data_IF_277765292310
#
_entry.id   IF_277765292310
#
_cell.length_a   1.000
_cell.length_b   1.000
_cell.length_c   1.000
_cell.angle_alpha   90.00
_cell.angle_beta   90.00
_cell.angle_gamma   90.00
#
_symmetry.space_group_name_H-M   'P 1'
#
loop_
_entity.id
_entity.type
_entity.pdbx_description
1 polymer ?
#
# COMPACT_ATOMS: atom_id res chain seq x y z
N UNK A 1 -4.29 13.20 0.14
CA UNK A 1 -3.28 12.20 0.40
C UNK A 1 -2.69 11.65 -1.06
N UNK A 2 -1.33 11.52 -1.04
CA UNK A 2 -0.81 11.46 -2.23
C UNK A 2 0.39 9.90 -1.88
N UNK A 3 -0.46 8.86 -2.73
CA UNK A 3 0.38 7.68 -2.48
C UNK A 3 1.82 7.64 -3.52
N UNK A 4 2.73 6.83 -3.37
CA UNK A 4 3.65 6.19 -3.61
C UNK A 4 4.35 4.43 -3.49
N UNK A 5 4.48 4.87 -5.04
CA UNK A 5 4.85 3.02 -5.39
C UNK A 5 5.63 2.49 -4.34
N UNK A 6 5.89 1.45 -4.11
CA UNK A 6 5.97 0.62 -2.85
C UNK A 6 5.30 0.80 -1.61
N UNK A 7 4.66 1.79 -1.56
CA UNK A 7 3.46 1.89 -0.14
C UNK A 7 2.71 0.89 -0.11
N UNK A 8 2.32 0.09 1.40
CA UNK A 8 1.16 -0.83 0.62
C UNK A 8 -0.20 -0.31 1.57
N UNK A 9 -1.34 -0.48 0.87
CA UNK A 9 -2.75 0.10 0.95
C UNK A 9 -3.49 -1.00 1.22
N UNK A 10 -4.42 -0.52 1.57
CA UNK A 10 -5.66 -1.16 1.61
C UNK A 10 -7.00 -0.92 1.16
N UNK A 11 -7.55 -1.87 0.46
CA UNK A 11 -8.54 -1.62 -0.60
C UNK A 11 -10.19 -1.39 0.30
N UNK A 12 -11.07 -0.67 -0.35
CA UNK A 12 -12.51 -1.17 0.28
C UNK A 12 -12.85 -2.39 0.77
N UNK A 13 -12.74 -3.37 0.05
CA UNK A 13 -12.90 -5.02 0.33
C UNK A 13 -12.25 -5.64 1.34
N UNK A 14 -11.42 -4.49 2.24
CA UNK A 14 -10.54 -5.12 3.31
C UNK A 14 -9.15 -5.83 2.96
N UNK A 15 -8.25 -5.72 1.27
CA UNK A 15 -7.95 -6.48 0.98
C UNK A 15 -6.23 -5.76 0.92
N UNK A 16 -5.25 -6.26 1.44
CA UNK A 16 -3.69 -6.00 1.26
C UNK A 16 -2.82 -5.93 -0.22
N UNK A 17 -2.56 -4.64 -0.61
CA UNK A 17 -2.09 -4.44 -1.35
C UNK A 17 -0.64 -3.85 -1.39
N UNK A 18 0.50 -3.74 -2.70
CA UNK A 18 1.39 -2.71 -2.69
C UNK A 18 0.99 -1.89 -3.94
N UNK A 19 1.42 -0.50 -4.03
CA UNK A 19 1.07 0.33 -5.16
C UNK A 19 2.48 0.09 -6.06
N UNK A 20 2.32 -0.37 -7.25
CA UNK A 20 2.89 -0.41 -8.30
C UNK A 20 3.37 0.89 -9.26
N UNK A 21 2.83 1.62 -9.24
CA UNK A 21 2.78 2.61 -10.10
C UNK A 21 1.15 3.92 -9.84
N UNK A 22 1.77 5.29 -9.60
CA UNK A 22 0.78 5.75 -9.44
C UNK A 22 0.76 7.23 -10.96
N UNK A 23 -0.94 7.32 -11.15
CA UNK A 23 -0.65 8.22 -12.55
C UNK A 23 0.24 9.60 -12.02
N UNK A 24 -0.03 10.29 -13.13
CA UNK A 24 0.49 12.10 -12.71
C UNK A 24 -0.57 12.64 -12.32
N UNK A 25 -2.12 12.72 -12.37
CA UNK A 25 -2.40 13.23 -11.22
C UNK A 25 -3.37 12.64 -9.94
N UNK A 26 -2.36 11.40 -9.36
CA UNK A 26 -2.17 11.12 -8.35
C UNK A 26 -4.19 10.35 -7.72
N UNK A 27 -4.48 10.16 -9.43
CA UNK A 27 -6.16 10.51 -9.27
C UNK A 27 -6.30 8.28 -8.97
N UNK A 28 -5.60 7.22 -9.76
CA UNK A 28 -5.35 6.19 -9.79
C UNK A 28 -4.26 5.72 -9.99
N UNK A 29 -4.29 4.46 -9.11
CA UNK A 29 -2.89 3.69 -8.89
C UNK A 29 -2.91 2.10 -8.99
N UNK A 30 -1.80 1.70 -9.97
CA UNK A 30 -2.03 0.31 -10.25
C UNK A 30 -1.47 -0.79 -8.82
N UNK A 31 -2.41 -1.52 -8.35
CA UNK A 31 -1.86 -1.87 -7.09
C UNK A 31 -1.75 -3.50 -7.17
N UNK A 32 -0.72 -4.14 -6.51
CA UNK A 32 -0.34 -5.56 -7.39
C UNK A 32 -0.97 -6.02 -5.38
N UNK A 33 -2.29 -6.74 -5.93
CA UNK A 33 -2.90 -7.88 -4.85
C UNK A 33 -2.46 -9.21 -4.94
N UNK A 34 -2.53 -10.07 -4.07
CA UNK A 34 -2.14 -11.33 -4.39
C UNK A 34 -1.68 -11.98 -5.57
N UNK A 35 -2.82 -11.91 -5.92
CA UNK A 35 -2.62 -12.98 -7.47
C UNK A 35 -2.77 -12.00 -8.50
N UNK A 36 -3.33 -10.53 -8.64
CA UNK A 36 -3.61 -9.69 -9.65
C UNK A 36 -3.33 -8.73 -9.22
N UNK A 37 -2.92 -7.75 -10.42
CA UNK A 37 -2.96 -6.07 -10.26
C UNK A 37 -3.65 -5.96 -10.69
N UNK A 38 -4.60 -4.65 -10.53
CA UNK A 38 -5.54 -3.49 -11.03
C UNK A 38 -5.39 -2.60 -10.20
N UNK A 39 -6.46 -1.79 -11.47
CA UNK A 39 -6.38 0.37 -11.12
C UNK A 39 -6.94 0.15 -9.95
N UNK A 40 -7.05 0.90 -9.03
CA UNK A 40 -7.64 1.09 -8.34
C UNK A 40 -7.66 2.78 -7.64
N UNK A 41 -8.78 4.05 -8.02
CA UNK A 41 -9.02 4.97 -7.57
C UNK A 41 -8.30 5.19 -6.19
N UNK A 42 -7.06 6.15 -5.86
CA UNK A 42 -6.64 6.59 -4.88
C UNK A 42 -7.50 6.77 -3.58
N UNK A 43 -9.23 7.59 -3.97
CA UNK A 43 -9.57 7.55 -3.19
C UNK A 43 -10.34 6.54 -2.16
N UNK A 44 -10.41 5.31 -3.02
CA UNK A 44 -10.84 4.06 -2.58
C UNK A 44 -9.19 3.57 -1.98
N UNK A 45 -8.38 3.68 -1.59
CA UNK A 45 -7.66 3.27 -0.61
C UNK A 45 -7.07 4.11 0.83
N UNK A 46 -6.77 3.14 1.66
CA UNK A 46 -6.16 3.46 2.75
C UNK A 46 -4.68 3.40 3.03
N UNK A 47 -4.02 4.25 3.41
CA UNK A 47 -2.73 3.30 3.80
C UNK A 47 -2.83 2.28 4.97
N UNK A 48 -2.26 1.38 4.35
CA UNK A 48 -1.84 0.26 5.18
C UNK A 48 -1.06 0.41 6.38
N UNK A 49 -1.23 0.93 7.76
CA UNK A 49 -1.06 0.97 8.83
C UNK A 49 -0.64 -0.50 9.77
N UNK A 50 -0.36 -1.22 9.33
CA UNK A 50 -0.32 -2.70 10.18
C UNK A 50 1.01 -2.58 10.03
N UNK A 51 1.60 -3.36 11.41
CA UNK A 51 1.99 -3.11 12.38
C UNK A 51 3.97 -3.01 11.58
N UNK A 52 4.22 -1.77 12.09
CA UNK A 52 6.00 -2.08 12.14
C UNK A 52 6.14 -3.40 12.29
N UNK A 53 7.26 -4.09 11.03
CA UNK A 53 8.38 -5.15 11.47
C UNK A 53 8.71 -4.44 12.87
N UNK A 54 8.04 -5.11 13.83
CA UNK A 54 8.97 -5.16 15.63
C UNK A 54 10.53 -4.99 15.22
N UNK A 55 10.94 -3.49 14.88
CA UNK A 55 12.15 -3.57 15.28
C UNK A 55 13.03 -4.45 16.43
N UNK A 56 14.26 -5.58 15.02
CA UNK A 56 14.94 -6.46 16.19
C UNK A 56 15.50 -5.98 17.47
N UNK A 57 14.89 -5.63 18.47
CA UNK A 57 15.67 -5.33 19.65
C UNK A 57 16.58 -6.42 19.52
N UNK A 58 17.94 -5.96 18.89
CA UNK A 58 19.21 -6.89 19.14
C UNK A 58 19.95 -6.43 20.12
N UNK A 59 19.46 -7.32 21.33
CA UNK A 59 20.51 -7.19 22.42
C UNK A 59 21.04 -5.60 22.93
N UNK A 60 20.22 -5.94 24.31
CA UNK A 60 21.00 -5.25 25.53
C UNK A 60 22.71 -6.66 25.75
N UNK A 61 23.86 -5.80 25.91
CA UNK A 61 24.31 -6.62 26.36
C UNK A 61 25.84 -5.54 26.69
#
# INVERSE_FOLDING_TARGET
MTFKKGEKVLTEEGEVGEILFVDRGGLEAQVALQRISTKIRCDSLKKFEGVEPRKKTRGAK
#
